data_IF_358578959518
#
_entry.id   IF_358578959518
#
_cell.length_a   1.000
_cell.length_b   1.000
_cell.length_c   1.000
_cell.angle_alpha   90.00
_cell.angle_beta   90.00
_cell.angle_gamma   90.00
#
_symmetry.space_group_name_H-M   'P 1'
#
loop_
_entity.id
_entity.type
_entity.pdbx_description
1 polymer ?
#
# COMPACT_ATOMS: atom_id res chain seq x y z
N UNK A 1 -25.03 -0.74 -20.71
CA UNK A 1 -24.12 -0.64 -20.62
C UNK A 1 -23.14 -2.38 -19.97
N UNK A 2 -21.81 -2.45 -20.41
CA UNK A 2 -21.52 -3.74 -20.08
C UNK A 2 -20.07 -3.18 -18.94
N UNK A 3 -20.31 -4.08 -17.62
CA UNK A 3 -19.35 -3.87 -16.21
C UNK A 3 -18.83 -4.94 -16.70
N UNK A 4 -18.94 -5.60 -17.48
CA UNK A 4 -18.00 -6.91 -17.03
C UNK A 4 -16.13 -7.10 -17.56
N UNK A 5 -15.98 -5.83 -17.93
CA UNK A 5 -14.52 -5.36 -18.28
C UNK A 5 -13.76 -5.10 -17.27
N UNK A 6 -12.47 -5.85 -16.76
CA UNK A 6 -11.75 -5.55 -15.66
C UNK A 6 -10.33 -5.15 -16.27
N UNK A 7 -9.01 -4.53 -15.47
CA UNK A 7 -8.24 -4.38 -15.19
C UNK A 7 -7.64 -5.05 -14.49
N UNK A 8 -6.63 -5.10 -14.27
CA UNK A 8 -5.46 -5.55 -13.13
C UNK A 8 -4.83 -5.30 -12.68
N UNK A 9 -4.92 -4.86 -10.98
CA UNK A 9 -4.04 -4.01 -10.33
C UNK A 9 -3.22 -4.50 -9.04
N UNK A 10 -2.43 -4.40 -8.67
CA UNK A 10 -2.32 -4.46 -7.50
C UNK A 10 -2.24 -4.14 -6.23
N UNK A 11 -3.09 -4.36 -5.40
CA UNK A 11 -3.00 -3.82 -3.92
C UNK A 11 -2.35 -4.25 -3.15
N UNK A 12 -1.42 -3.12 -1.92
CA UNK A 12 -0.66 -3.93 -1.16
C UNK A 12 -0.65 -3.02 -0.01
N UNK A 13 -0.47 -3.38 1.40
CA UNK A 13 -0.79 -3.10 2.61
C UNK A 13 0.50 -2.81 3.53
N UNK A 14 0.74 -2.43 4.38
CA UNK A 14 2.01 -2.20 5.34
C UNK A 14 1.04 -0.98 6.56
N UNK A 15 1.71 -1.67 7.44
CA UNK A 15 1.36 -0.69 9.13
C UNK A 15 2.52 0.07 9.42
N UNK A 16 2.27 1.08 10.21
CA UNK A 16 3.11 1.89 11.16
C UNK A 16 2.59 2.57 12.12
N UNK A 17 3.90 3.10 12.95
CA UNK A 17 3.08 3.55 14.45
C UNK A 17 2.40 4.91 14.31
N UNK A 18 2.28 5.68 13.47
CA UNK A 18 1.60 6.80 13.81
C UNK A 18 1.24 7.39 12.40
N UNK A 19 0.34 8.22 12.41
CA UNK A 19 -0.55 9.30 11.09
C UNK A 19 0.45 9.77 11.04
N UNK A 20 1.60 10.28 11.40
CA UNK A 20 2.66 11.56 10.63
C UNK A 20 3.65 10.38 9.67
N UNK A 21 3.70 8.70 10.13
CA UNK A 21 4.88 7.89 9.33
C UNK A 21 4.03 7.62 8.07
N UNK A 22 2.50 7.25 8.16
CA UNK A 22 1.70 6.81 7.43
C UNK A 22 1.30 8.30 6.10
N UNK A 23 1.17 9.05 6.40
CA UNK A 23 1.87 10.18 5.80
C UNK A 23 2.71 10.54 4.54
N UNK A 24 3.97 10.80 5.52
CA UNK A 24 5.36 10.42 4.61
C UNK A 24 5.31 9.47 3.90
N UNK A 25 5.32 8.44 4.38
CA UNK A 25 5.32 6.78 3.65
C UNK A 25 4.69 7.50 2.22
N UNK A 26 3.03 7.33 2.59
CA UNK A 26 2.20 7.54 1.57
C UNK A 26 2.48 8.50 0.43
N UNK A 27 2.89 9.98 0.94
CA UNK A 27 3.65 11.16 -0.22
C UNK A 27 4.56 10.76 -0.64
N UNK A 28 5.34 9.77 0.03
CA UNK A 28 7.29 9.85 -0.66
C UNK A 28 6.52 8.72 -1.79
N UNK A 29 5.60 7.75 -1.85
CA UNK A 29 5.23 6.85 -3.05
C UNK A 29 4.05 7.18 -4.17
N UNK A 30 3.50 8.30 -3.76
CA UNK A 30 2.89 9.16 -5.09
C UNK A 30 3.91 9.76 -5.65
N UNK A 31 4.48 10.76 -4.84
CA UNK A 31 5.86 11.60 -5.69
C UNK A 31 6.78 10.77 -6.47
N UNK A 32 6.84 9.64 -6.07
CA UNK A 32 7.47 8.96 -6.89
C UNK A 32 7.29 8.09 -7.92
N UNK A 33 5.81 8.37 -8.13
CA UNK A 33 4.98 7.94 -9.83
C UNK A 33 5.01 6.28 -9.69
N UNK A 34 5.51 6.09 -8.57
CA UNK A 34 5.08 4.03 -8.43
C UNK A 34 4.03 4.10 -8.22
N UNK A 35 2.85 4.75 -7.35
CA UNK A 35 1.59 4.12 -6.97
C UNK A 35 0.34 5.05 -7.10
N UNK A 36 -0.58 4.67 -7.98
CA UNK A 36 -1.21 5.70 -8.17
C UNK A 36 -2.21 5.95 -7.03
N UNK A 37 -2.65 5.26 -5.90
CA UNK A 37 -3.20 6.01 -4.27
C UNK A 37 -2.97 5.47 -3.71
N UNK A 38 -2.43 5.97 -2.46
CA UNK A 38 -2.49 5.51 -0.73
C UNK A 38 -3.52 6.22 -0.31
N UNK A 39 -3.99 4.87 0.86
CA UNK A 39 -5.55 5.33 1.68
C UNK A 39 -4.88 5.26 3.08
N UNK A 40 -5.39 5.90 3.84
CA UNK A 40 -4.99 5.57 5.41
C UNK A 40 -6.17 5.48 5.97
N UNK A 41 -5.90 4.32 7.00
CA UNK A 41 -7.02 3.92 7.56
C UNK A 41 -6.15 3.83 9.49
N UNK A 42 -6.75 3.87 10.16
CA UNK A 42 -6.45 3.85 11.80
C UNK A 42 -7.28 5.15 12.61
N UNK A 43 -7.32 4.75 14.72
CA UNK A 43 -5.91 3.71 14.31
C UNK A 43 -6.72 2.37 14.62
N UNK A 44 -5.71 1.20 14.31
CA UNK A 44 -5.71 -0.40 14.22
C UNK A 44 -5.32 -0.74 15.18
N UNK A 45 -5.84 -1.67 16.57
CA UNK A 45 -5.17 -2.56 17.50
C UNK A 45 -5.06 -3.61 17.20
N UNK A 46 -3.43 -3.95 16.86
CA UNK A 46 -2.78 -5.07 16.71
C UNK A 46 -2.34 -5.76 17.60
N UNK A 47 -2.76 -6.67 17.69
CA UNK A 47 -2.07 -8.18 18.40
C UNK A 47 -1.14 -8.86 17.67
N UNK A 48 -0.01 -9.39 18.60
CA UNK A 48 1.11 -9.91 17.60
C UNK A 48 1.85 -10.98 18.76
N UNK A 49 2.90 -11.69 18.38
CA UNK A 49 3.39 -12.13 19.32
C UNK A 49 5.00 -11.55 18.48
N UNK A 50 5.70 -10.91 19.59
CA UNK A 50 7.19 -10.47 19.63
C UNK A 50 8.25 -10.98 20.63
N UNK A 51 9.40 -11.67 19.73
CA UNK A 51 10.32 -12.49 20.73
C UNK A 51 9.68 -13.17 22.33
N UNK A 52 8.52 -13.73 21.65
CA UNK A 52 7.91 -14.46 22.94
C UNK A 52 6.81 -14.07 23.34
N UNK A 53 6.64 -12.48 23.43
CA UNK A 53 5.83 -11.68 23.95
C UNK A 53 4.45 -11.58 23.37
N UNK A 54 3.48 -11.50 24.17
CA UNK A 54 2.00 -11.23 23.29
C UNK A 54 1.90 -9.47 23.17
N UNK A 55 2.02 -8.72 22.14
CA UNK A 55 2.12 -7.43 21.93
C UNK A 55 0.81 -6.43 21.63
N UNK A 56 0.21 -5.55 21.90
CA UNK A 56 -0.78 -4.95 21.72
C UNK A 56 0.10 -3.61 21.28
N UNK A 57 -0.15 -2.92 19.77
CA UNK A 57 0.09 -1.65 19.45
C UNK A 57 -1.17 -1.24 18.66
N UNK A 58 -0.84 0.28 19.05
CA UNK A 58 -2.02 0.88 17.95
C UNK A 58 -0.77 1.42 16.68
N UNK A 59 -1.64 1.03 15.41
CA UNK A 59 -1.40 1.14 14.30
C UNK A 59 -2.05 1.87 13.72
N UNK A 60 -1.62 2.73 12.06
CA UNK A 60 -2.38 3.27 11.18
C UNK A 60 -1.59 2.20 9.70
N UNK A 61 -3.02 1.56 9.19
CA UNK A 61 -2.76 0.73 7.79
C UNK A 61 -2.66 1.70 6.23
N UNK A 62 -1.57 1.79 5.63
CA UNK A 62 -1.98 2.25 4.39
C UNK A 62 -1.78 1.28 3.45
N UNK A 63 -3.45 1.16 2.23
CA UNK A 63 -3.52 0.67 1.46
C UNK A 63 -3.14 1.41 0.05
N UNK A 64 -2.53 0.58 -0.51
CA UNK A 64 -1.83 1.36 -1.97
C UNK A 64 -2.09 0.88 -3.38
N UNK A 65 -2.36 1.24 -4.57
CA UNK A 65 -2.85 0.57 -5.75
C UNK A 65 -1.88 1.11 -6.32
N UNK A 66 -1.61 0.05 -7.35
CA UNK A 66 -0.18 0.43 -8.71
C UNK A 66 -0.28 -0.50 -9.44
N UNK A 67 0.04 -0.09 -10.33
CA UNK A 67 0.53 -1.33 -11.82
C UNK A 67 1.42 -2.01 -11.61
N UNK A 68 1.64 -3.54 -11.70
CA UNK A 68 1.92 -4.85 -11.48
C UNK A 68 3.18 -4.64 -11.85
N UNK A 69 3.43 -3.87 -12.99
CA UNK A 69 5.02 -3.36 -13.67
C UNK A 69 6.01 -2.53 -12.59
N UNK A 70 5.20 -2.50 -11.62
CA UNK A 70 5.77 -1.57 -10.67
C UNK A 70 6.16 -2.51 -8.96
N UNK A 71 5.54 -3.97 -9.15
CA UNK A 71 5.58 -4.86 -7.77
C UNK A 71 6.79 -4.77 -7.25
N UNK A 72 7.93 -4.50 -7.99
CA UNK A 72 9.69 -5.06 -7.04
C UNK A 72 9.85 -3.54 -6.34
N UNK A 73 9.57 -2.33 -7.36
CA UNK A 73 10.05 -0.98 -6.85
C UNK A 73 9.03 -0.33 -6.25
N UNK A 74 8.24 -1.01 -5.93
CA UNK A 74 6.97 -0.48 -5.13
C UNK A 74 7.57 -1.09 -3.41
N UNK A 75 7.60 -2.80 -3.39
CA UNK A 75 7.97 -2.73 -2.25
C UNK A 75 9.18 -2.64 -1.69
N UNK A 76 10.45 -2.38 -2.94
CA UNK A 76 11.99 -1.57 -2.52
C UNK A 76 11.60 -0.17 -1.61
N UNK A 77 10.72 0.36 -2.25
CA UNK A 77 11.03 1.51 -1.71
C UNK A 77 10.15 1.78 -0.29
N UNK A 78 9.04 1.14 -0.43
CA UNK A 78 8.83 1.04 0.97
C UNK A 78 9.28 0.43 2.00
N UNK A 79 10.15 -0.35 1.78
CA UNK A 79 11.55 -1.10 2.56
C UNK A 79 12.14 -0.19 2.76
N UNK A 80 12.69 0.87 2.23
CA UNK A 80 13.78 1.38 2.15
C UNK A 80 13.60 2.57 3.33
N UNK A 81 12.18 3.12 2.95
CA UNK A 81 11.53 4.34 3.54
C UNK A 81 11.29 4.31 4.95
N UNK A 82 10.62 2.73 5.31
CA UNK A 82 9.80 2.67 6.69
C UNK A 82 10.30 2.62 7.74
N UNK A 83 10.39 3.23 9.09
CA UNK A 83 10.79 2.58 10.26
C UNK A 83 11.24 1.56 10.55
N UNK A 84 9.98 0.76 10.85
CA UNK A 84 10.08 -0.75 11.48
C UNK A 84 11.46 -1.41 10.86
N UNK A 85 12.02 -2.16 11.97
CA UNK A 85 13.18 -3.20 11.64
C UNK A 85 12.92 -4.43 10.84
N UNK A 86 11.12 -4.41 10.97
CA UNK A 86 10.60 -6.11 10.26
C UNK A 86 9.10 -5.03 10.06
N UNK A 87 9.33 -4.19 8.62
CA UNK A 87 7.65 -3.76 8.07
C UNK A 87 6.92 -5.01 7.65
N UNK A 88 5.66 -5.06 7.95
CA UNK A 88 4.48 -5.67 6.83
C UNK A 88 4.55 -5.33 5.47
N UNK A 89 4.64 -6.36 4.83
CA UNK A 89 4.59 -6.20 3.42
C UNK A 89 3.66 -7.24 2.71
N UNK A 90 2.71 -7.10 2.48
CA UNK A 90 1.44 -7.90 1.85
C UNK A 90 1.26 -7.91 0.21
N UNK A 91 0.94 -7.78 -0.65
CA UNK A 91 0.89 -8.06 -1.82
C UNK A 91 -0.49 -8.48 -2.75
N UNK A 92 -1.41 -8.53 -3.28
CA UNK A 92 -2.69 -9.33 -3.79
C UNK A 92 -2.59 -8.43 -5.22
N UNK A 93 -3.43 -9.35 -6.45
CA UNK A 93 -3.66 -9.26 -7.63
C UNK A 93 -5.00 -8.79 -7.02
N UNK A 94 -5.53 -7.77 -7.26
CA UNK A 94 -6.86 -7.55 -8.22
C UNK A 94 -7.74 -7.32 -9.65
N UNK A 95 -9.11 -7.61 -9.24
CA UNK A 95 -9.56 -7.30 -10.37
C UNK A 95 -10.01 -6.11 -10.02
N UNK A 96 -10.42 -4.23 -10.93
CA UNK A 96 -10.56 -3.45 -11.01
C UNK A 96 -11.76 -3.24 -11.78
N UNK A 97 -12.64 -2.71 -11.39
CA UNK A 97 -13.80 -2.29 -12.74
C UNK A 97 -12.33 -1.31 -14.13
N UNK A 98 -12.55 -1.41 -14.94
CA UNK A 98 -12.08 -1.31 -16.30
C UNK A 98 -11.27 0.75 -16.20
N UNK A 99 -12.08 1.39 -16.20
CA UNK A 99 -11.76 2.62 -16.63
C UNK A 99 -11.04 3.19 -14.91
N UNK A 100 -11.41 2.87 -13.62
CA UNK A 100 -10.70 2.81 -12.55
C UNK A 100 -9.53 2.05 -12.94
N UNK A 101 -9.41 0.82 -13.16
CA UNK A 101 -8.15 -0.01 -13.34
C UNK A 101 -6.90 0.20 -14.40
N UNK A 102 -7.78 0.92 -15.35
CA UNK A 102 -6.83 2.15 -16.39
C UNK A 102 -6.18 3.25 -15.56
N UNK A 103 -6.83 3.95 -15.20
CA UNK A 103 -6.28 4.80 -14.12
C UNK A 103 -5.25 4.47 -13.53
N UNK A 104 -5.46 3.95 -12.59
CA UNK A 104 -4.48 3.09 -11.66
C UNK A 104 -2.98 2.86 -12.68
N UNK A 105 -3.31 2.15 -13.53
CA UNK A 105 -2.33 1.77 -14.60
C UNK A 105 -1.69 2.56 -15.40
N UNK A 106 -1.96 3.70 -15.45
CA UNK A 106 -1.49 4.52 -16.04
C UNK A 106 -1.20 5.91 -15.72
N UNK A 107 -1.32 6.47 -13.87
CA UNK A 107 -1.49 7.37 -13.67
C UNK A 107 0.12 8.19 -14.14
N UNK A 108 1.27 7.41 -14.00
CA UNK A 108 2.55 7.77 -13.92
C UNK A 108 2.70 8.84 -15.48
N UNK A 109 1.64 8.19 -16.27
CA UNK A 109 1.75 8.84 -17.90
C UNK A 109 0.82 10.00 -17.69
N UNK A 110 0.36 10.76 -16.31
CA UNK A 110 -0.49 11.60 -16.65
C UNK A 110 0.20 12.96 -16.13
#
# INVERSE_FOLDING_TARGET
>A
MDYSERAEILIATTTCSSPEDARKISQALIESDLVACCQVDGPLHSYYKWKGEVTDETEWRITMKYNSRNSELVMRKVLEIHPYELPQWIEIRGEAEKNFGNWVNNTQET
#
